data_IF_515124729168
#
_entry.id   IF_515124729168
#
_cell.length_a   1.000
_cell.length_b   1.000
_cell.length_c   1.000
_cell.angle_alpha   90.00
_cell.angle_beta   90.00
_cell.angle_gamma   90.00
#
_symmetry.space_group_name_H-M   'P 1'
#
loop_
_entity.id
_entity.type
_entity.pdbx_description
1 polymer ?
#
# COMPACT_ATOMS: atom_id res chain seq x y z
N UNK A 1 23.23 10.79 -45.27
CA UNK A 1 22.98 10.39 -43.41
C UNK A 1 23.36 9.22 -43.44
N UNK A 2 23.07 8.14 -43.99
CA UNK A 2 22.88 6.47 -44.29
C UNK A 2 24.19 6.07 -44.54
N UNK A 3 25.06 6.80 -46.00
CA UNK A 3 26.25 6.19 -46.36
C UNK A 3 27.33 6.78 -44.96
N UNK A 4 27.35 8.05 -44.35
CA UNK A 4 27.83 8.75 -43.85
C UNK A 4 28.27 7.92 -41.98
N UNK A 5 26.73 7.53 -41.80
CA UNK A 5 26.84 6.60 -40.62
C UNK A 5 27.12 5.50 -40.58
N UNK A 6 27.04 5.30 -42.07
CA UNK A 6 27.57 3.67 -42.26
C UNK A 6 29.48 4.00 -42.33
N UNK A 7 29.44 4.65 -42.61
CA UNK A 7 31.13 5.24 -42.66
C UNK A 7 31.48 5.34 -41.48
N UNK A 8 31.21 5.41 -40.68
CA UNK A 8 31.91 5.42 -39.12
C UNK A 8 31.79 6.94 -38.52
N UNK A 9 30.72 7.98 -39.26
CA UNK A 9 30.87 9.49 -38.49
C UNK A 9 29.97 9.10 -37.03
N UNK A 10 30.53 10.24 -36.06
CA UNK A 10 29.75 10.15 -34.78
C UNK A 10 28.56 10.96 -34.76
N UNK A 11 27.97 9.54 -34.61
CA UNK A 11 26.32 10.29 -34.53
C UNK A 11 25.72 11.29 -33.77
N UNK A 12 26.32 10.88 -32.74
CA UNK A 12 26.12 12.05 -31.52
C UNK A 12 26.83 13.43 -31.05
N UNK A 13 27.62 13.40 -32.24
CA UNK A 13 28.28 14.75 -32.39
C UNK A 13 27.29 16.02 -32.18
N UNK A 14 27.31 17.13 -31.90
CA UNK A 14 26.48 18.53 -31.55
C UNK A 14 26.79 19.53 -32.48
N UNK A 15 25.89 20.40 -32.73
CA UNK A 15 25.90 21.75 -33.38
C UNK A 15 26.30 22.97 -32.66
N UNK A 16 26.23 24.12 -32.58
CA UNK A 16 26.19 25.43 -31.43
C UNK A 16 25.25 25.38 -30.92
N UNK A 17 23.83 25.01 -31.33
CA UNK A 17 22.81 24.97 -30.22
C UNK A 17 22.72 23.89 -29.24
N UNK A 18 23.80 22.92 -29.30
CA UNK A 18 23.77 21.51 -28.61
C UNK A 18 23.03 20.36 -29.11
N UNK A 19 22.48 20.56 -30.24
CA UNK A 19 21.52 19.49 -30.48
C UNK A 19 22.49 18.52 -31.59
N UNK A 20 22.15 17.47 -31.25
CA UNK A 20 22.51 16.11 -32.26
C UNK A 20 21.99 16.03 -33.72
N UNK A 21 22.21 15.00 -34.46
CA UNK A 21 21.75 15.11 -35.75
C UNK A 21 20.25 14.45 -35.38
N UNK A 22 20.14 13.96 -34.07
CA UNK A 22 18.76 13.04 -33.99
C UNK A 22 18.01 14.26 -33.46
N UNK A 23 18.54 15.02 -32.82
CA UNK A 23 17.79 15.97 -32.71
C UNK A 23 17.28 16.76 -33.72
N UNK A 24 17.97 17.08 -34.29
CA UNK A 24 17.72 17.89 -35.78
C UNK A 24 16.66 16.61 -36.98
N UNK A 25 16.54 15.55 -37.10
CA UNK A 25 15.80 14.69 -37.38
C UNK A 25 13.70 14.30 -36.74
N UNK A 26 14.27 14.46 -35.33
CA UNK A 26 13.21 14.39 -34.79
C UNK A 26 12.15 15.81 -34.89
N UNK A 27 12.53 16.84 -34.74
CA UNK A 27 12.29 18.23 -35.09
C UNK A 27 11.90 18.65 -36.33
N UNK A 28 12.30 17.92 -37.50
CA UNK A 28 12.09 17.65 -38.74
C UNK A 28 11.40 17.21 -39.37
N UNK A 29 10.16 16.14 -38.26
CA UNK A 29 9.27 15.14 -38.68
C UNK A 29 10.13 13.87 -39.75
N UNK A 30 11.37 13.80 -39.70
CA UNK A 30 12.24 12.99 -40.63
C UNK A 30 12.21 11.60 -39.95
N UNK A 31 11.70 10.87 -39.88
CA UNK A 31 10.94 9.86 -39.07
C UNK A 31 12.18 8.50 -39.52
N UNK A 32 12.67 8.86 -40.78
CA UNK A 32 13.22 7.41 -41.92
C UNK A 32 14.30 7.68 -41.04
N UNK A 33 14.92 8.92 -41.35
CA UNK A 33 16.35 9.69 -40.44
C UNK A 33 16.43 9.08 -39.21
N UNK A 34 15.58 9.50 -38.26
CA UNK A 34 15.89 9.57 -36.74
C UNK A 34 15.86 7.68 -36.40
N UNK A 35 15.10 7.31 -37.43
CA UNK A 35 15.58 5.59 -36.90
C UNK A 35 16.87 4.49 -37.58
N UNK A 36 17.09 5.70 -38.40
CA UNK A 36 18.80 5.66 -39.14
C UNK A 36 19.88 5.54 -38.07
N UNK A 37 19.61 6.64 -37.39
CA UNK A 37 20.68 7.15 -36.16
C UNK A 37 20.40 6.74 -35.38
N UNK A 38 19.20 6.15 -34.62
CA UNK A 38 18.98 5.18 -33.65
C UNK A 38 19.76 3.88 -33.39
N UNK A 39 19.59 3.03 -34.84
CA UNK A 39 20.31 1.90 -35.39
C UNK A 39 21.57 1.86 -35.57
N UNK A 40 22.04 3.59 -35.55
CA UNK A 40 23.54 3.56 -35.49
C UNK A 40 24.14 3.91 -34.30
N UNK A 41 23.21 3.76 -32.64
CA UNK A 41 23.82 4.26 -31.80
C UNK A 41 23.56 5.54 -31.33
N UNK A 42 22.56 6.36 -32.49
CA UNK A 42 22.62 7.68 -31.57
C UNK A 42 21.71 7.60 -30.29
N UNK A 43 21.92 8.26 -29.57
CA UNK A 43 21.74 8.49 -27.87
C UNK A 43 20.44 9.60 -27.89
N UNK A 44 19.36 8.77 -27.53
CA UNK A 44 17.87 9.67 -27.51
C UNK A 44 18.09 10.41 -25.91
N UNK A 45 19.23 9.93 -25.34
CA UNK A 45 19.25 11.42 -23.70
C UNK A 45 19.97 12.19 -23.64
N UNK A 46 20.57 12.44 -24.88
CA UNK A 46 21.54 13.48 -24.82
C UNK A 46 20.50 14.82 -24.84
N UNK A 47 21.06 16.34 -24.24
CA UNK A 47 20.44 16.88 -24.08
C UNK A 47 21.04 18.27 -25.22
N UNK A 48 19.65 18.93 -25.75
CA UNK A 48 20.35 20.18 -26.38
C UNK A 48 20.73 21.10 -25.43
N UNK A 49 20.78 22.56 -25.55
CA UNK A 49 21.06 23.82 -25.72
C UNK A 49 19.92 24.26 -24.45
N UNK A 50 18.37 23.80 -24.76
CA UNK A 50 17.74 24.06 -23.88
C UNK A 50 17.51 22.52 -22.98
N UNK A 51 18.38 21.97 -22.47
CA UNK A 51 18.17 20.76 -22.03
C UNK A 51 17.11 19.88 -22.00
N UNK A 52 16.56 20.05 -23.48
CA UNK A 52 15.65 19.06 -23.71
C UNK A 52 16.41 18.19 -24.48
N UNK A 53 15.89 16.27 -24.10
CA UNK A 53 16.29 15.24 -24.78
C UNK A 53 15.49 15.05 -26.30
N UNK A 54 15.92 14.13 -26.91
CA UNK A 54 15.60 13.54 -27.63
C UNK A 54 13.88 13.23 -27.36
N UNK A 55 14.03 12.24 -26.18
CA UNK A 55 12.86 11.60 -25.77
C UNK A 55 11.31 12.67 -25.23
N UNK A 56 11.82 13.62 -25.07
CA UNK A 56 10.79 14.58 -24.67
C UNK A 56 10.29 15.21 -26.09
N UNK A 57 11.20 15.57 -27.15
CA UNK A 57 10.95 16.44 -27.70
C UNK A 57 9.77 15.26 -28.74
N UNK A 58 10.20 14.35 -28.87
CA UNK A 58 9.02 13.18 -29.72
C UNK A 58 7.89 13.33 -29.05
N UNK A 59 8.14 13.39 -27.72
CA UNK A 59 6.65 13.42 -26.82
C UNK A 59 5.61 13.99 -27.52
N UNK A 60 6.28 15.56 -28.02
CA UNK A 60 5.55 16.58 -28.19
C UNK A 60 4.83 16.36 -29.76
N UNK A 61 5.77 15.54 -30.27
CA UNK A 61 4.88 15.42 -31.56
C UNK A 61 4.31 14.90 -31.95
N UNK A 62 3.11 15.55 -32.81
CA UNK A 62 1.61 14.08 -32.60
C UNK A 62 1.72 13.42 -33.91
N UNK A 63 2.75 13.86 -34.83
CA UNK A 63 2.99 12.59 -36.02
C UNK A 63 3.93 11.94 -36.01
N UNK A 64 4.20 11.65 -34.76
CA UNK A 64 5.15 11.00 -34.60
C UNK A 64 4.83 9.03 -34.92
N UNK A 65 5.49 8.60 -35.74
CA UNK A 65 5.06 6.53 -36.04
C UNK A 65 5.23 6.29 -34.70
N UNK A 66 4.19 5.11 -34.11
CA UNK A 66 4.45 4.37 -33.39
C UNK A 66 5.45 3.25 -33.43
N UNK A 67 6.37 3.31 -34.52
CA UNK A 67 7.31 1.90 -34.71
C UNK A 67 8.64 3.46 -34.80
N UNK A 68 8.60 4.13 -34.97
CA UNK A 68 10.08 5.40 -34.39
C UNK A 68 9.68 5.70 -32.84
N UNK A 69 9.05 5.61 -32.70
CA UNK A 69 8.76 5.98 -30.63
C UNK A 69 9.30 4.85 -30.07
N UNK A 70 8.76 3.34 -30.12
CA UNK A 70 9.02 2.47 -30.09
C UNK A 70 10.99 2.53 -30.17
N UNK A 71 11.01 2.34 -31.36
CA UNK A 71 12.67 2.28 -31.91
C UNK A 71 13.24 3.26 -30.78
N UNK A 72 12.77 4.72 -30.93
CA UNK A 72 13.64 5.92 -29.98
C UNK A 72 13.41 5.00 -28.33
N UNK A 73 12.60 4.65 -27.56
CA UNK A 73 12.55 4.22 -26.48
C UNK A 73 13.17 2.87 -25.94
N UNK A 74 13.32 2.35 -26.98
CA UNK A 74 13.66 1.03 -26.95
C UNK A 74 15.18 0.90 -27.19
N UNK A 75 16.05 1.94 -27.31
CA UNK A 75 16.96 1.96 -27.69
C UNK A 75 18.27 1.61 -26.20
N UNK A 76 19.28 0.90 -26.40
CA UNK A 76 19.86 0.70 -25.36
C UNK A 76 20.89 2.01 -24.97
N UNK A 77 20.90 3.41 -25.34
CA UNK A 77 21.14 4.02 -24.45
C UNK A 77 20.23 5.21 -23.76
N UNK A 78 18.69 4.57 -24.62
CA UNK A 78 17.84 5.60 -23.30
C UNK A 78 17.66 5.59 -21.92
N UNK A 79 17.83 6.61 -21.16
CA UNK A 79 17.82 7.60 -19.96
C UNK A 79 16.83 7.68 -19.51
N UNK A 80 15.64 6.57 -18.93
CA UNK A 80 14.25 7.42 -18.60
C UNK A 80 14.75 8.21 -17.34
N UNK A 81 15.51 8.36 -16.57
CA UNK A 81 15.76 8.94 -15.41
C UNK A 81 16.05 10.54 -15.83
N UNK A 82 16.52 10.96 -17.11
CA UNK A 82 16.84 12.13 -17.36
C UNK A 82 15.87 12.92 -17.73
N UNK A 83 16.22 14.28 -16.96
CA UNK A 83 15.10 15.45 -17.01
C UNK A 83 14.88 16.11 -17.60
N UNK A 84 14.46 17.08 -18.63
CA UNK A 84 14.25 18.08 -19.30
C UNK A 84 14.83 19.63 -18.81
N UNK A 85 14.64 20.57 -19.75
CA UNK A 85 14.83 21.90 -19.31
C UNK A 85 13.73 22.67 -18.04
N UNK A 86 12.63 21.78 -18.16
CA UNK A 86 11.30 22.32 -16.99
C UNK A 86 11.79 21.43 -15.60
N UNK A 87 12.80 20.61 -16.06
CA UNK A 87 13.07 19.91 -14.51
C UNK A 87 12.44 17.79 -14.37
N UNK A 88 11.52 18.28 -15.55
CA UNK A 88 10.76 16.91 -15.58
C UNK A 88 11.25 15.21 -16.25
N UNK A 89 11.64 14.64 -15.80
CA UNK A 89 11.70 13.27 -15.83
C UNK A 89 10.65 12.86 -17.33
N UNK A 90 11.24 12.00 -17.58
CA UNK A 90 10.54 11.71 -19.40
C UNK A 90 8.99 10.74 -18.92
N UNK A 91 8.81 10.46 -18.20
CA UNK A 91 7.27 9.50 -17.41
C UNK A 91 6.32 11.07 -16.73
N UNK A 92 7.14 11.83 -16.33
CA UNK A 92 6.14 12.81 -15.82
C UNK A 92 5.82 13.42 -16.52
N UNK A 93 6.65 13.84 -17.95
CA UNK A 93 6.29 15.24 -19.07
C UNK A 93 5.42 14.63 -20.02
N UNK A 94 5.21 12.80 -20.00
CA UNK A 94 4.62 12.33 -21.01
C UNK A 94 3.17 12.15 -20.19
N UNK A 95 3.15 11.78 -18.99
CA UNK A 95 2.02 12.03 -17.83
C UNK A 95 1.20 13.98 -18.22
N UNK A 96 1.97 15.33 -18.20
CA UNK A 96 1.80 16.55 -18.42
C UNK A 96 1.06 16.54 -19.67
N UNK A 97 1.52 15.51 -20.82
CA UNK A 97 1.68 16.17 -22.52
C UNK A 97 0.01 14.48 -22.49
N UNK A 98 -0.63 14.33 -21.78
CA UNK A 98 -1.42 13.58 -21.52
C UNK A 98 -1.47 12.39 -22.79
N UNK A 99 0.05 12.08 -22.68
CA UNK A 99 -0.10 10.83 -23.60
C UNK A 99 -0.09 9.49 -23.58
N UNK A 100 -1.07 8.71 -22.58
CA UNK A 100 -1.12 7.67 -22.17
C UNK A 100 -0.62 6.48 -23.11
N UNK A 101 -0.32 6.21 -24.63
CA UNK A 101 0.43 5.48 -25.46
C UNK A 101 2.02 5.35 -24.37
N UNK A 102 2.61 6.68 -24.69
CA UNK A 102 4.06 6.49 -24.02
C UNK A 102 4.09 6.65 -22.59
N UNK A 103 2.93 6.98 -21.82
CA UNK A 103 3.15 6.34 -20.64
C UNK A 103 2.79 4.97 -20.10
N UNK A 104 2.28 4.29 -21.55
CA UNK A 104 2.31 2.54 -21.29
C UNK A 104 3.63 2.57 -21.61
N UNK A 105 4.09 2.25 -23.05
CA UNK A 105 5.39 2.15 -23.05
C UNK A 105 6.48 2.10 -22.55
N UNK A 106 7.10 3.70 -21.31
CA UNK A 106 7.71 3.70 -20.62
C UNK A 106 7.43 2.84 -19.83
N UNK A 107 6.02 2.85 -18.96
CA UNK A 107 6.05 2.05 -17.56
C UNK A 107 6.58 0.62 -18.09
N UNK A 108 6.23 0.45 -19.01
CA UNK A 108 6.12 -1.53 -19.51
C UNK A 108 7.83 -1.93 -19.75
N UNK A 109 8.88 -0.64 -20.39
CA UNK A 109 10.08 -0.88 -20.35
C UNK A 109 11.09 -0.81 -19.51
N UNK A 110 10.62 0.34 -18.32
CA UNK A 110 11.51 0.49 -16.93
C UNK A 110 10.08 0.85 -16.20
N UNK A 111 9.83 -0.11 -15.28
CA UNK A 111 8.97 0.24 -14.06
C UNK A 111 9.11 1.15 -13.18
N UNK A 112 10.96 1.03 -13.05
CA UNK A 112 11.41 2.23 -11.44
C UNK A 112 11.52 3.58 -12.04
N UNK A 113 11.32 4.13 -13.48
CA UNK A 113 10.91 5.27 -13.30
C UNK A 113 9.44 5.80 -12.85
N UNK A 114 8.66 5.12 -12.29
CA UNK A 114 7.37 5.73 -11.59
C UNK A 114 7.61 6.24 -10.14
N UNK A 115 8.82 6.08 -9.56
CA UNK A 115 9.56 6.16 -8.29
C UNK A 115 10.11 7.66 -8.61
N UNK A 116 10.79 8.09 -9.97
CA UNK A 116 10.94 9.39 -10.26
C UNK A 116 10.35 10.50 -10.32
N UNK A 117 11.23 11.46 -9.16
CA UNK A 117 10.48 12.38 -8.41
C UNK A 117 10.75 13.83 -9.59
N UNK A 118 9.66 14.72 -9.43
CA UNK A 118 10.33 16.30 -9.79
C UNK A 118 11.15 16.70 -8.66
N UNK A 119 11.42 18.58 -9.02
CA UNK A 119 11.83 19.12 -8.17
C UNK A 119 11.05 19.19 -6.44
N UNK A 120 9.94 19.40 -6.33
CA UNK A 120 9.23 19.11 -5.43
C UNK A 120 8.72 17.79 -4.56
N UNK A 121 9.51 16.60 -4.94
CA UNK A 121 9.50 15.21 -4.78
C UNK A 121 8.25 14.69 -5.65
N UNK A 122 7.44 15.36 -6.27
CA UNK A 122 5.98 14.87 -7.01
C UNK A 122 6.61 14.17 -8.11
N UNK A 123 5.73 12.97 -7.78
CA UNK A 123 5.59 11.57 -9.00
C UNK A 123 4.77 11.70 -10.01
N UNK A 124 5.11 10.83 -11.23
CA UNK A 124 4.41 10.71 -12.17
C UNK A 124 2.70 10.64 -11.58
N UNK A 125 2.22 10.06 -10.83
CA UNK A 125 1.35 9.75 -10.42
C UNK A 125 0.42 11.00 -9.42
N UNK A 126 1.15 11.95 -8.74
CA UNK A 126 0.93 13.14 -8.16
C UNK A 126 0.01 14.09 -9.16
N UNK A 127 1.31 13.98 -10.42
CA UNK A 127 0.69 14.77 -11.56
C UNK A 127 -0.60 14.47 -12.18
N UNK A 128 -0.54 12.86 -12.09
CA UNK A 128 -2.25 12.04 -12.93
C UNK A 128 -3.07 12.45 -12.28
N UNK A 129 -3.15 12.57 -11.10
CA UNK A 129 -3.84 12.61 -9.95
C UNK A 129 -4.66 14.13 -9.87
N UNK A 130 -3.60 14.94 -9.65
CA UNK A 130 -3.58 16.64 -9.74
C UNK A 130 -4.46 17.11 -11.32
N UNK A 131 -4.18 16.61 -12.28
CA UNK A 131 -4.72 16.66 -13.70
C UNK A 131 -5.76 16.31 -13.79
N UNK A 132 -6.42 15.10 -13.47
CA UNK A 132 -7.42 14.59 -13.73
C UNK A 132 -7.30 13.06 -14.88
N UNK A 133 -6.13 12.90 -14.73
CA UNK A 133 -5.63 11.69 -16.02
C UNK A 133 -5.93 10.50 -15.67
N UNK A 134 -7.25 10.29 -15.61
CA UNK A 134 -8.13 8.99 -14.78
C UNK A 134 -7.54 7.72 -15.56
N UNK A 135 -7.75 7.45 -17.00
CA UNK A 135 -7.11 6.48 -17.56
C UNK A 135 -5.00 6.30 -17.50
N UNK A 136 -4.36 7.27 -17.15
CA UNK A 136 -3.12 7.46 -17.16
C UNK A 136 -2.63 6.99 -15.82
N UNK A 137 -3.58 7.55 -14.45
CA UNK A 137 -3.22 7.19 -13.18
C UNK A 137 -3.76 5.63 -13.02
N UNK A 138 -4.58 4.99 -13.92
CA UNK A 138 -4.90 3.80 -13.87
C UNK A 138 -3.55 3.05 -14.32
N UNK A 139 -3.39 3.60 -15.51
CA UNK A 139 -1.64 2.62 -16.31
C UNK A 139 -0.53 2.81 -15.14
N UNK A 140 -0.51 3.39 -14.85
CA UNK A 140 0.52 4.12 -13.70
C UNK A 140 0.66 2.70 -12.66
N UNK A 141 -1.07 2.96 -11.68
CA UNK A 141 -0.85 1.97 -10.81
C UNK A 141 -0.78 0.43 -10.94
N UNK A 142 -1.63 -0.47 -12.29
CA UNK A 142 -1.16 -1.32 -12.65
C UNK A 142 -0.51 -2.38 -13.29
N UNK A 143 0.20 -1.17 -14.50
CA UNK A 143 0.49 -1.65 -14.89
C UNK A 143 2.04 -1.09 -14.74
N UNK A 144 2.35 0.10 -14.04
CA UNK A 144 3.33 1.05 -13.70
C UNK A 144 4.16 0.67 -12.16
N UNK A 145 3.06 -0.40 -11.52
CA UNK A 145 3.22 -0.59 -10.18
C UNK A 145 3.99 0.33 -8.99
N UNK A 146 3.21 1.78 -9.66
CA UNK A 146 3.57 2.76 -8.57
C UNK A 146 3.25 2.77 -7.32
N UNK A 147 3.44 3.48 -6.25
CA UNK A 147 3.35 3.29 -4.92
C UNK A 147 2.01 4.75 -4.86
N UNK A 148 0.96 4.22 -4.40
CA UNK A 148 -0.61 4.78 -4.59
C UNK A 148 -0.09 5.82 -3.10
N UNK A 149 0.28 5.32 -2.22
CA UNK A 149 1.27 6.45 -1.02
C UNK A 149 1.78 7.30 -0.95
N UNK A 150 2.66 7.41 -2.09
CA UNK A 150 3.95 7.70 -2.46
C UNK A 150 3.43 9.59 -1.99
N UNK A 151 4.53 10.03 -0.72
CA UNK A 151 4.76 11.48 -0.62
C UNK A 151 5.64 12.61 -1.05
N UNK A 152 4.86 13.41 -1.86
CA UNK A 152 5.94 14.94 -1.94
C UNK A 152 7.03 15.03 -1.06
N UNK A 153 7.27 16.15 -1.11
CA UNK A 153 8.47 17.42 -0.66
C UNK A 153 7.59 18.10 0.91
N UNK A 154 6.21 17.69 0.26
CA UNK A 154 5.31 18.58 1.53
C UNK A 154 4.31 17.40 2.12
N UNK A 155 4.87 16.27 1.80
CA UNK A 155 4.47 14.75 2.22
C UNK A 155 3.03 14.70 2.04
N UNK A 156 2.37 15.31 1.17
CA UNK A 156 1.31 15.28 0.21
C UNK A 156 1.10 13.68 -0.64
N UNK A 157 0.52 12.68 -0.22
CA UNK A 157 -0.18 11.92 -1.53
C UNK A 157 -0.58 12.08 -2.76
N UNK A 158 -0.65 11.12 -3.83
CA UNK A 158 -1.61 11.44 -4.73
C UNK A 158 -2.94 11.93 -4.72
N UNK A 159 -3.04 11.77 -4.01
CA UNK A 159 -4.98 11.37 -2.79
C UNK A 159 -5.13 13.38 -2.43
N UNK A 160 -4.24 13.53 -1.91
CA UNK A 160 -4.10 14.77 -1.31
C UNK A 160 -3.52 16.14 -2.51
N UNK A 161 -3.29 15.96 -3.70
CA UNK A 161 -3.13 16.21 -4.32
C UNK A 161 -4.06 16.46 -5.79
N UNK A 162 -4.66 15.21 -5.85
CA UNK A 162 -5.48 15.52 -6.89
C UNK A 162 -7.08 16.47 -5.60
N UNK A 163 -7.60 16.45 -4.43
CA UNK A 163 -8.22 16.88 -3.66
C UNK A 163 -7.69 18.52 -3.60
N UNK A 164 -6.71 18.57 -3.62
CA UNK A 164 -5.72 20.22 -3.65
C UNK A 164 -6.32 20.84 -5.07
N UNK A 165 -5.94 20.11 -6.04
CA UNK A 165 -5.64 20.77 -7.49
C UNK A 165 -7.20 21.14 -7.96
N UNK A 166 -8.26 20.72 -6.98
CA UNK A 166 -9.62 20.64 -7.09
C UNK A 166 -9.46 19.73 -8.51
N UNK A 167 -9.21 18.25 -8.16
CA UNK A 167 -9.23 17.56 -9.42
C UNK A 167 -10.90 16.55 -9.43
N UNK A 168 -11.19 16.15 -10.29
CA UNK A 168 -12.69 16.01 -10.17
C UNK A 168 -13.05 14.46 -9.07
N UNK A 169 -14.22 14.14 -8.96
CA UNK A 169 -14.30 12.94 -8.18
C UNK A 169 -13.67 11.72 -8.93
N UNK A 170 -13.79 11.84 -10.21
CA UNK A 170 -13.35 10.46 -10.94
C UNK A 170 -11.37 10.43 -10.31
N UNK A 171 -11.17 10.47 -10.10
CA UNK A 171 -9.70 10.87 -10.09
C UNK A 171 -9.75 10.25 -8.60
N UNK A 172 -10.27 10.88 -7.71
CA UNK A 172 -10.61 10.44 -6.50
C UNK A 172 -10.99 9.12 -6.35
N UNK A 173 -11.95 8.90 -6.70
CA UNK A 173 -12.91 7.74 -6.86
C UNK A 173 -11.84 6.64 -7.60
N UNK A 174 -10.87 6.88 -8.08
CA UNK A 174 -10.16 5.72 -8.70
C UNK A 174 -9.29 5.53 -7.69
N UNK A 175 -8.61 6.46 -7.45
CA UNK A 175 -7.37 6.42 -5.88
C UNK A 175 -8.28 5.71 -4.83
N UNK A 176 -9.07 5.94 -4.02
CA UNK A 176 -10.24 4.63 -3.35
C UNK A 176 -10.37 3.55 -3.75
N UNK A 177 -10.49 3.42 -4.79
CA UNK A 177 -10.79 2.04 -5.49
C UNK A 177 -9.20 1.23 -5.58
N UNK A 178 -8.34 1.41 -5.59
CA UNK A 178 -7.06 1.33 -5.52
C UNK A 178 -6.45 1.20 -4.11
N UNK A 179 -7.54 1.50 -2.98
CA UNK A 179 -6.91 1.34 -1.64
C UNK A 179 -6.06 2.35 -1.32
N UNK A 180 -6.05 3.38 -1.66
CA UNK A 180 -5.22 4.82 -1.24
C UNK A 180 -5.44 4.65 0.31
N UNK A 181 -4.22 5.46 1.04
CA UNK A 181 -4.33 5.49 2.30
C UNK A 181 -5.11 7.14 2.74
N UNK A 182 -6.56 7.01 3.02
CA UNK A 182 -7.87 8.02 2.74
C UNK A 182 -7.39 9.23 3.89
N UNK A 183 -6.59 8.84 5.07
CA UNK A 183 -6.32 9.76 6.37
C UNK A 183 -4.67 9.87 6.86
N UNK A 184 -4.36 9.44 5.30
CA UNK A 184 -2.18 9.59 5.46
C UNK A 184 -2.58 11.25 5.83
N UNK A 185 -1.45 11.66 6.61
CA UNK A 185 -1.18 12.88 7.20
C UNK A 185 0.09 13.89 6.31
N UNK A 186 -0.40 14.74 5.98
CA UNK A 186 1.10 15.42 5.10
C UNK A 186 2.08 16.07 6.33
N UNK A 187 2.83 17.04 5.71
CA UNK A 187 3.80 17.67 7.01
C UNK A 187 3.16 18.65 7.44
N UNK A 188 2.00 19.02 7.15
CA UNK A 188 1.02 20.09 8.44
C UNK A 188 0.43 19.15 9.64
N UNK A 189 0.69 17.81 9.05
CA UNK A 189 -0.96 17.16 10.04
C UNK A 189 -1.93 17.07 9.44
N UNK A 190 -2.28 17.64 8.12
CA UNK A 190 -3.00 18.11 7.46
C UNK A 190 -3.80 16.26 6.03
N UNK A 191 -4.93 16.02 6.46
CA UNK A 191 -5.22 14.83 5.99
C UNK A 191 -6.24 15.38 4.62
N UNK A 192 -6.68 14.91 3.45
CA UNK A 192 -7.14 14.84 2.32
C UNK A 192 -8.31 16.02 2.67
N UNK A 193 -8.99 15.45 4.20
CA UNK A 193 -10.03 16.61 4.77
C UNK A 193 -9.85 17.61 4.81
N UNK A 194 -8.92 17.51 5.50
CA UNK A 194 -8.36 18.90 6.11
C UNK A 194 -7.98 20.17 4.80
N UNK A 195 -7.39 19.33 3.63
CA UNK A 195 -6.87 20.23 2.55
C UNK A 195 -8.67 20.61 1.89
N UNK A 196 -9.36 19.86 1.95
CA UNK A 196 -10.20 20.35 1.38
C UNK A 196 -11.01 21.33 1.68
N UNK A 197 -11.42 21.19 3.74
CA UNK A 197 -12.08 22.57 3.98
C UNK A 197 -11.14 23.75 4.11
N UNK A 198 -9.75 23.49 3.77
CA UNK A 198 -8.60 24.85 4.03
C UNK A 198 -8.68 25.50 2.45
N UNK A 199 -8.74 24.99 1.20
CA UNK A 199 -8.99 25.13 -0.24
C UNK A 199 -9.90 25.95 -0.89
N UNK A 200 -11.27 25.66 0.34
CA UNK A 200 -12.44 26.43 -0.39
C UNK A 200 -12.28 28.04 -0.37
N UNK A 201 -11.53 27.84 0.72
CA UNK A 201 -11.06 29.75 1.12
C UNK A 201 -10.62 30.86 -0.51
N UNK A 202 -10.02 29.76 -1.13
CA UNK A 202 -8.31 30.31 -1.68
C UNK A 202 -8.20 30.63 -2.73
N UNK A 203 -9.19 29.66 -3.65
CA UNK A 203 -8.51 29.72 -4.98
C UNK A 203 -9.87 29.81 -5.93
N UNK A 204 -9.55 31.10 -6.81
CA UNK A 204 -10.56 31.47 -7.99
C UNK A 204 -10.77 30.86 -9.01
N UNK A 205 -10.77 29.64 -9.10
CA UNK A 205 -10.28 28.20 -9.96
C UNK A 205 -11.73 27.55 -9.36
N UNK A 206 -12.08 27.35 -8.40
CA UNK A 206 -12.95 26.73 -7.70
C UNK A 206 -14.29 27.67 -7.63
N UNK A 207 -14.98 28.72 -7.69
CA UNK A 207 -15.82 29.32 -7.60
C UNK A 207 -16.73 29.06 -9.33
N UNK A 208 -16.03 28.42 -9.54
CA UNK A 208 -17.02 27.97 -10.91
C UNK A 208 -17.61 26.37 -10.98
N UNK A 209 -16.91 25.51 -9.60
CA UNK A 209 -17.56 24.26 -9.57
C UNK A 209 -17.96 24.21 -7.94
N UNK A 210 -18.66 24.89 -7.16
CA UNK A 210 -19.30 24.83 -5.98
C UNK A 210 -20.26 23.61 -5.61
N UNK A 211 -20.83 22.88 -6.62
CA UNK A 211 -21.40 21.38 -6.73
C UNK A 211 -20.37 20.43 -6.23
N UNK A 212 -19.35 20.24 -6.89
CA UNK A 212 -18.12 19.44 -6.77
C UNK A 212 -17.60 18.77 -5.65
N UNK A 213 -17.55 20.21 -4.59
CA UNK A 213 -16.63 20.24 -3.48
C UNK A 213 -17.53 19.61 -2.21
N UNK A 214 -19.11 19.53 -2.06
CA UNK A 214 -19.75 18.45 -1.29
C UNK A 214 -19.57 17.23 -1.73
N UNK A 215 -19.96 17.11 -3.12
CA UNK A 215 -19.98 15.60 -3.65
C UNK A 215 -18.33 14.90 -3.20
N UNK A 216 -17.17 15.97 -3.23
CA UNK A 216 -15.61 15.52 -2.88
C UNK A 216 -16.04 14.67 -1.47
N UNK A 217 -16.98 15.83 -0.30
CA UNK A 217 -17.02 15.70 1.36
C UNK A 217 -17.16 14.52 1.39
N UNK A 218 -18.88 14.37 0.93
CA UNK A 218 -19.74 13.20 1.14
C UNK A 218 -19.18 12.16 0.24
N UNK A 219 -18.36 11.66 -0.65
CA UNK A 219 -17.48 10.89 -1.23
C UNK A 219 -16.33 10.61 -0.12
N UNK A 220 -15.52 11.20 0.01
CA UNK A 220 -14.23 10.97 1.25
C UNK A 220 -14.88 10.83 2.64
N UNK A 221 -15.98 11.13 3.10
CA UNK A 221 -16.26 10.79 4.61
C UNK A 221 -16.77 9.52 4.17
N UNK A 222 -17.79 9.09 2.87
CA UNK A 222 -18.47 7.34 2.78
C UNK A 222 -17.73 6.71 2.69
N UNK A 223 -15.84 7.00 2.16
CA UNK A 223 -15.01 6.28 2.01
C UNK A 223 -13.77 6.48 3.43
N UNK A 224 -14.15 6.14 4.41
CA UNK A 224 -13.48 6.72 5.92
C UNK A 224 -12.50 7.52 5.94
N UNK A 225 -12.61 8.94 5.59
CA UNK A 225 -12.28 9.91 6.25
C UNK A 225 -12.40 10.05 7.59
N UNK A 226 -11.28 10.15 8.91
CA UNK A 226 -11.68 10.74 10.10
C UNK A 226 -11.97 12.10 9.87
N UNK A 227 -13.08 12.55 10.50
CA UNK A 227 -13.53 13.93 11.60
C UNK A 227 -12.80 14.35 12.43
N UNK A 228 -11.84 13.31 12.96
CA UNK A 228 -11.40 13.38 14.15
C UNK A 228 -9.87 14.08 14.52
N UNK A 229 -9.43 13.20 13.11
CA UNK A 229 -7.65 13.60 13.19
C UNK A 229 -8.00 15.27 13.47
N UNK A 230 -6.50 15.29 13.88
CA UNK A 230 -5.59 17.02 14.08
C UNK A 230 -4.59 16.96 13.52
N UNK A 231 -4.79 18.00 12.86
CA UNK A 231 -2.89 18.66 11.98
C UNK A 231 -2.11 19.48 12.97
N UNK A 232 -0.78 19.32 12.70
CA UNK A 232 -0.31 20.16 13.83
C UNK A 232 -0.45 21.21 14.60
N UNK A 233 -1.80 21.76 14.36
CA UNK A 233 -2.26 22.75 15.27
C UNK A 233 -3.49 22.42 15.79
N UNK A 234 -3.44 21.21 16.26
CA UNK A 234 -4.28 20.57 16.86
C UNK A 234 -5.95 21.05 16.40
N UNK A 235 -5.74 21.18 14.69
CA UNK A 235 -7.39 21.19 14.63
C UNK A 235 -7.72 20.37 14.05
N UNK A 236 -8.82 19.51 13.90
CA UNK A 236 -9.89 18.15 13.17
C UNK A 236 -10.35 19.78 11.71
N UNK A 237 -10.55 18.52 10.86
CA UNK A 237 -10.69 19.30 9.52
C UNK A 237 -12.47 20.22 9.65
N UNK A 238 -13.32 19.60 11.10
CA UNK A 238 -14.94 20.80 11.44
C UNK A 238 -14.23 21.63 11.99
N UNK A 239 -13.02 21.77 12.70
CA UNK A 239 -12.78 23.37 13.21
C UNK A 239 -12.21 23.97 11.88
N UNK A 240 -11.60 23.48 10.77
CA UNK A 240 -11.55 23.93 9.74
C UNK A 240 -12.59 24.94 8.88
N UNK A 241 -13.59 24.30 9.05
CA UNK A 241 -15.02 24.47 8.41
C UNK A 241 -15.24 25.88 8.73
N UNK A 242 -15.80 26.77 7.80
CA UNK A 242 -16.30 28.07 8.33
C UNK A 242 -17.38 28.35 8.42
N UNK A 243 -18.35 27.18 7.30
CA UNK A 243 -20.12 27.31 7.39
C UNK A 243 -20.52 26.34 8.08
N UNK A 244 -21.33 27.06 9.04
CA UNK A 244 -21.99 26.20 10.15
C UNK A 244 -23.13 24.77 9.92
N UNK A 245 -24.02 25.36 8.58
CA UNK A 245 -24.63 24.29 7.74
C UNK A 245 -23.68 23.12 7.28
N UNK A 246 -22.37 23.87 7.04
CA UNK A 246 -21.38 22.45 6.50
C UNK A 246 -21.19 21.30 7.52
N UNK A 247 -20.69 22.22 8.75
CA UNK A 247 -20.55 21.44 9.86
C UNK A 247 -21.03 20.56 10.12
N UNK A 248 -22.85 20.77 10.49
CA UNK A 248 -23.70 20.34 10.65
C UNK A 248 -23.97 18.64 10.10
N UNK A 249 -23.50 19.40 8.59
CA UNK A 249 -23.58 18.36 7.32
C UNK A 249 -22.36 17.23 7.50
N UNK A 250 -20.93 17.84 8.02
CA UNK A 250 -19.92 16.57 7.97
C UNK A 250 -20.10 16.17 9.44
N UNK A 251 -20.61 16.23 10.68
CA UNK A 251 -21.41 15.80 12.17
C UNK A 251 -22.60 14.74 11.87
N UNK A 252 -23.60 15.10 11.11
CA UNK A 252 -24.21 14.28 10.70
C UNK A 252 -23.99 13.13 9.82
N UNK A 253 -23.48 13.64 8.85
CA UNK A 253 -22.77 12.03 7.85
C UNK A 253 -21.69 11.62 8.58
N UNK A 254 -20.46 11.91 9.26
CA UNK A 254 -19.95 11.15 9.89
C UNK A 254 -20.20 10.50 11.00
N UNK A 255 -21.85 10.72 11.94
CA UNK A 255 -21.98 10.10 12.60
C UNK A 255 -23.13 9.29 11.66
N UNK A 256 -23.64 9.59 10.49
CA UNK A 256 -24.49 8.67 9.87
C UNK A 256 -23.79 7.33 9.00
N UNK A 257 -22.49 7.63 8.84
CA UNK A 257 -21.34 6.54 8.44
C UNK A 257 -20.97 5.41 9.76
N UNK A 258 -20.86 6.33 10.66
CA UNK A 258 -20.23 5.44 11.98
C UNK A 258 -21.51 4.96 12.36
N UNK A 259 -23.12 5.26 12.45
CA UNK A 259 -24.46 4.72 12.45
C UNK A 259 -24.75 3.47 11.58
N UNK A 260 -23.61 3.42 10.29
CA UNK A 260 -24.41 2.78 9.27
C UNK A 260 -23.30 1.63 9.44
N UNK A 261 -21.65 1.81 10.44
CA UNK A 261 -20.78 1.18 10.27
C UNK A 261 -21.35 0.06 11.79
N UNK A 262 -22.13 0.25 12.31
CA UNK A 262 -22.93 0.16 13.52
C UNK A 262 -23.72 -1.62 13.44
N UNK A 263 -23.50 -2.20 12.37
CA UNK A 263 -24.32 -3.89 12.16
C UNK A 263 -23.22 -4.36 11.48
N UNK A 264 -21.97 -3.62 10.81
CA UNK A 264 -20.93 -4.56 10.14
C UNK A 264 -20.28 -3.86 10.01
N UNK A 265 -18.98 -4.46 9.92
CA UNK A 265 -17.58 -3.82 9.91
C UNK A 265 -17.39 -2.72 8.44
N UNK A 266 -16.38 -2.17 7.97
CA UNK A 266 -16.06 -1.22 7.09
C UNK A 266 -16.57 -1.70 5.89
N UNK A 267 -16.06 -3.27 5.79
CA UNK A 267 -15.99 -4.15 4.58
C UNK A 267 -17.28 -5.31 4.60
N UNK A 268 -18.43 -5.19 5.49
CA UNK A 268 -19.29 -5.66 5.15
C UNK A 268 -19.25 -7.11 6.38
N UNK A 269 -18.13 -6.95 7.27
CA UNK A 269 -18.07 -8.36 8.11
C UNK A 269 -18.79 -8.10 9.20
N UNK A 270 -19.44 -9.01 10.36
CA UNK A 270 -19.87 -9.08 11.18
C UNK A 270 -18.15 -9.48 12.26
N UNK A 271 -18.03 -8.07 13.54
CA UNK A 271 -17.40 -9.03 14.37
C UNK A 271 -17.56 -10.34 15.32
N UNK A 272 -17.06 -10.80 16.00
CA UNK A 272 -17.24 -11.75 16.52
C UNK A 272 -18.44 -11.63 18.09
N UNK A 273 -19.59 -12.39 17.88
CA UNK A 273 -20.54 -12.41 18.88
C UNK A 273 -20.23 -12.95 20.19
N UNK A 274 -18.84 -12.91 20.73
CA UNK A 274 -18.33 -13.24 21.90
C UNK A 274 -17.69 -11.84 22.47
N UNK A 275 -17.13 -10.51 21.36
CA UNK A 275 -16.79 -9.38 21.71
C UNK A 275 -17.81 -8.53 22.61
N UNK A 276 -17.19 -7.89 23.28
CA UNK A 276 -17.80 -6.53 24.51
C UNK A 276 -17.98 -5.51 23.41
N UNK A 277 -18.85 -4.59 23.92
CA UNK A 277 -19.45 -3.32 23.29
C UNK A 277 -18.25 -2.55 23.21
N UNK A 278 -17.39 -2.83 22.53
CA UNK A 278 -15.75 -1.51 22.43
C UNK A 278 -16.36 0.04 22.21
N UNK A 279 -17.52 0.20 22.13
CA UNK A 279 -17.93 1.53 21.75
C UNK A 279 -17.21 2.83 21.08
N UNK A 280 -15.93 3.44 21.32
CA UNK A 280 -15.01 4.07 19.84
C UNK A 280 -13.32 3.72 20.18
N UNK A 281 -13.41 2.79 21.16
CA UNK A 281 -12.08 1.86 21.34
C UNK A 281 -11.90 0.83 20.11
N UNK A 282 -10.69 1.06 19.73
CA UNK A 282 -10.07 0.22 18.62
C UNK A 282 -9.85 -1.03 19.20
N UNK A 283 -8.84 -0.98 20.07
CA UNK A 283 -8.81 -2.48 20.48
C UNK A 283 -8.87 -2.14 22.37
N UNK A 284 -9.40 -3.44 22.53
CA UNK A 284 -9.73 -3.56 24.11
C UNK A 284 -9.19 -5.42 24.83
N UNK A 285 -9.11 -4.82 25.83
CA UNK A 285 -8.64 -6.20 26.69
C UNK A 285 -9.68 -6.38 27.57
N UNK A 286 -10.16 -7.36 27.36
CA UNK A 286 -11.36 -7.73 28.57
C UNK A 286 -10.45 -9.50 29.02
N UNK A 287 -10.73 -9.45 30.52
CA UNK A 287 -10.48 -10.78 31.15
C UNK A 287 -11.11 -11.44 31.33
N UNK A 288 -11.54 -13.04 30.68
CA UNK A 288 -12.13 -13.21 30.70
C UNK A 288 -12.50 -14.05 32.67
N UNK A 289 -13.45 -13.73 32.66
CA UNK A 289 -13.85 -14.59 34.04
C UNK A 289 -14.41 -15.63 34.42
N UNK A 290 -14.40 -16.60 34.52
CA UNK A 290 -15.38 -18.12 34.14
C UNK A 290 -16.80 -17.69 34.97
N UNK A 291 -17.03 -16.80 36.03
CA UNK A 291 -17.60 -16.72 36.60
C UNK A 291 -18.86 -15.90 36.24
N UNK A 292 -18.44 -15.13 35.30
CA UNK A 292 -19.53 -13.51 34.86
C UNK A 292 -20.57 -14.34 33.84
N UNK A 293 -20.13 -15.53 32.75
CA UNK A 293 -21.46 -15.51 31.73
C UNK A 293 -20.86 -16.99 31.84
N UNK A 294 -21.94 -17.95 31.34
CA UNK A 294 -21.50 -18.70 30.60
C UNK A 294 -21.08 -19.16 29.25
N UNK A 295 -21.22 -17.92 28.63
CA UNK A 295 -19.89 -17.70 27.48
C UNK A 295 -18.89 -17.54 27.30
N UNK A 296 -18.24 -16.85 28.74
CA UNK A 296 -16.72 -16.34 29.49
C UNK A 296 -16.26 -17.99 30.27
N UNK A 297 -17.31 -18.54 30.58
CA UNK A 297 -16.83 -20.18 30.93
C UNK A 297 -15.95 -20.65 29.67
N UNK A 298 -17.50 -20.52 29.23
CA UNK A 298 -16.76 -21.64 27.53
C UNK A 298 -15.38 -21.25 27.31
N UNK A 299 -15.66 -20.02 26.79
CA UNK A 299 -14.26 -19.36 26.09
C UNK A 299 -12.96 -20.23 26.84
N UNK A 300 -13.23 -19.80 28.27
CA UNK A 300 -11.88 -20.28 29.35
C UNK A 300 -11.86 -21.34 28.99
N UNK A 301 -12.98 -22.37 29.19
CA UNK A 301 -12.71 -23.80 29.21
C UNK A 301 -11.71 -24.32 28.15
N UNK A 302 -12.58 -23.75 26.62
CA UNK A 302 -11.50 -24.13 25.43
C UNK A 302 -10.31 -23.80 25.46
N UNK A 303 -9.76 -22.52 25.23
CA UNK A 303 -8.53 -21.97 25.41
C UNK A 303 -7.48 -22.40 26.82
N UNK A 304 -8.14 -22.62 27.96
CA UNK A 304 -7.41 -23.80 28.81
C UNK A 304 -7.23 -25.61 28.25
N UNK A 305 -8.07 -25.57 27.69
CA UNK A 305 -7.98 -27.18 27.36
C UNK A 305 -6.90 -27.18 26.36
N UNK A 306 -7.26 -26.33 25.03
CA UNK A 306 -5.67 -26.33 24.20
C UNK A 306 -4.72 -25.97 24.70
N UNK A 307 -4.44 -24.99 26.08
CA UNK A 307 -3.33 -25.12 25.84
C UNK A 307 -2.80 -26.05 27.19
N UNK A 308 -3.36 -26.69 27.86
CA UNK A 308 -2.71 -27.81 28.47
C UNK A 308 -2.85 -28.74 28.39
N UNK A 309 -3.28 -29.17 26.81
CA UNK A 309 -3.28 -30.79 25.87
C UNK A 309 -1.45 -30.28 25.23
N UNK A 310 -1.17 -29.48 25.36
CA UNK A 310 0.25 -28.98 24.28
C UNK A 310 1.27 -28.54 25.76
N UNK A 311 1.15 -28.00 26.79
CA UNK A 311 2.00 -27.37 27.92
C UNK A 311 1.20 -28.18 29.31
N UNK A 312 1.07 -29.09 29.68
CA UNK A 312 0.51 -29.25 30.59
C UNK A 312 1.40 -29.28 31.99
N UNK A 313 2.26 -28.84 31.73
CA UNK A 313 3.20 -28.52 32.85
C UNK A 313 2.93 -27.28 33.78
N UNK A 314 2.40 -26.00 32.42
CA UNK A 314 2.28 -24.97 33.22
C UNK A 314 0.99 -24.67 33.60
N UNK A 315 0.61 -23.79 34.34
CA UNK A 315 -0.30 -23.53 35.19
C UNK A 315 -0.74 -21.69 34.69
N UNK A 316 -2.18 -21.54 34.26
CA UNK A 316 -2.68 -20.47 33.68
C UNK A 316 -2.85 -19.51 34.93
N UNK A 317 -2.79 -18.38 34.93
CA UNK A 317 -2.82 -17.69 35.60
C UNK A 317 -4.21 -16.27 35.54
N UNK A 318 -4.13 -16.49 34.13
CA UNK A 318 -5.27 -15.36 33.36
C UNK A 318 -5.24 -15.13 31.54
N UNK A 319 -6.53 -15.40 31.46
CA UNK A 319 -6.59 -15.34 30.28
C UNK A 319 -7.52 -13.77 29.72
N UNK A 320 -7.19 -13.07 28.73
CA UNK A 320 -7.33 -12.01 28.33
C UNK A 320 -7.69 -12.24 27.01
N UNK A 321 -9.28 -11.70 26.70
CA UNK A 321 -9.66 -11.84 25.28
C UNK A 321 -9.08 -10.26 24.23
N UNK A 322 -8.65 -10.29 23.54
CA UNK A 322 -8.27 -9.65 22.60
C UNK A 322 -9.10 -9.54 21.18
N UNK A 323 -9.77 -7.83 21.64
CA UNK A 323 -10.84 -7.37 20.53
C UNK A 323 -10.08 -6.27 19.54
N UNK A 324 -9.54 -6.58 18.59
CA UNK A 324 -8.92 -5.33 17.52
C UNK A 324 -9.59 -5.30 16.49
N UNK A 325 -10.50 -4.37 16.43
CA UNK A 325 -11.16 -4.16 15.17
C UNK A 325 -10.15 -4.09 13.78
N UNK A 326 -9.34 -3.32 13.80
CA UNK A 326 -8.89 -3.20 12.62
C UNK A 326 -8.13 -4.56 12.45
N UNK A 327 -7.39 -5.25 12.90
CA UNK A 327 -6.57 -6.60 12.47
C UNK A 327 -7.81 -7.53 12.53
N UNK A 328 -8.92 -7.49 13.24
CA UNK A 328 -10.27 -7.95 12.69
C UNK A 328 -10.72 -8.19 11.16
N UNK A 329 -10.66 -7.09 10.90
CA UNK A 329 -11.28 -6.43 9.54
C UNK A 329 -10.44 -7.06 8.88
N UNK A 330 -8.91 -6.58 8.09
CA UNK A 330 -7.98 -7.07 7.86
C UNK A 330 -7.98 -8.61 7.50
N UNK A 331 -8.15 -9.02 8.47
CA UNK A 331 -7.94 -11.13 8.58
C UNK A 331 -8.99 -11.82 8.03
N UNK A 332 -10.34 -10.59 8.17
CA UNK A 332 -11.92 -11.43 7.40
C UNK A 332 -11.25 -11.01 5.79
N UNK A 333 -10.76 -9.77 5.74
CA UNK A 333 -10.69 -9.46 3.95
C UNK A 333 -9.48 -10.46 3.16
N UNK A 334 -8.72 -10.54 3.48
CA UNK A 334 -7.42 -11.75 3.48
C UNK A 334 -7.70 -13.15 3.81
N UNK A 335 -9.17 -13.36 4.67
CA UNK A 335 -10.03 -14.47 4.33
C UNK A 335 -11.14 -14.81 3.64
N UNK A 336 -11.72 -13.80 3.12
CA UNK A 336 -12.34 -14.01 1.69
C UNK A 336 -11.32 -13.94 0.88
N UNK A 337 -10.45 -13.28 0.34
CA UNK A 337 -9.49 -13.74 -0.69
C UNK A 337 -9.09 -14.68 -0.87
N UNK A 338 -8.72 -15.64 0.54
CA UNK A 338 -7.78 -16.74 -0.45
C UNK A 338 -9.07 -18.46 -0.32
N UNK A 339 -10.80 -17.60 0.11
CA UNK A 339 -11.99 -18.35 -0.30
C UNK A 339 -12.39 -18.13 -1.87
N UNK A 340 -12.02 -16.92 -2.19
CA UNK A 340 -12.51 -16.49 -3.65
C UNK A 340 -10.96 -16.98 -4.36
N UNK A 341 -10.24 -17.26 -4.22
CA UNK A 341 -9.10 -18.32 -5.04
C UNK A 341 -8.89 -19.77 -4.95
N UNK A 342 -9.05 -20.17 -3.46
CA UNK A 342 -8.88 -21.90 -3.10
C UNK A 342 -10.68 -22.01 -2.99
N UNK A 343 -11.57 -21.76 -3.66
CA UNK A 343 -13.04 -22.40 -2.50
C UNK A 343 -13.22 -21.93 -1.03
N UNK A 344 -14.15 -21.71 -0.91
CA UNK A 344 -14.82 -21.58 0.50
C UNK A 344 -14.51 -22.82 1.22
N UNK A 345 -13.64 -22.51 2.51
CA UNK A 345 -13.53 -22.87 3.65
C UNK A 345 -11.64 -23.48 3.49
N UNK A 346 -11.18 -22.92 1.97
CA UNK A 346 -9.97 -23.42 2.26
C UNK A 346 -8.75 -22.14 2.18
N UNK A 347 -8.73 -21.92 3.19
CA UNK A 347 -8.62 -20.40 4.20
C UNK A 347 -7.71 -21.39 5.23
N UNK A 348 -7.77 -22.82 5.40
CA UNK A 348 -6.75 -23.30 6.27
C UNK A 348 -6.69 -22.64 7.68
N UNK A 349 -7.74 -22.05 7.99
CA UNK A 349 -7.66 -21.16 10.03
C UNK A 349 -7.43 -22.33 11.04
N UNK A 350 -6.03 -21.76 11.72
CA UNK A 350 -5.49 -22.50 12.64
C UNK A 350 -5.88 -21.47 13.85
N UNK A 351 -5.80 -22.10 14.68
CA UNK A 351 -5.48 -21.60 16.33
C UNK A 351 -3.82 -21.75 16.70
N UNK A 352 -2.94 -21.03 16.67
CA UNK A 352 -1.85 -20.90 16.99
C UNK A 352 -1.06 -20.15 17.95
N UNK A 353 0.08 -20.86 18.94
CA UNK A 353 0.69 -20.32 19.34
C UNK A 353 1.89 -19.04 19.46
N UNK A 354 1.67 -18.46 20.14
CA UNK A 354 3.25 -17.31 19.92
C UNK A 354 3.78 -16.72 21.38
N UNK A 355 5.02 -17.15 21.62
CA UNK A 355 5.25 -16.81 22.99
C UNK A 355 6.39 -15.76 22.81
N UNK A 356 6.14 -14.58 23.97
CA UNK A 356 6.75 -13.05 23.69
C UNK A 356 7.78 -13.32 25.13
N UNK A 357 8.26 -11.88 25.06
CA UNK A 357 8.80 -11.38 26.44
C UNK A 357 7.42 -10.40 27.23
N UNK A 358 7.71 -10.31 28.48
CA UNK A 358 6.84 -9.37 29.30
C UNK A 358 6.56 -7.78 28.68
N UNK A 359 7.73 -7.79 28.38
CA UNK A 359 7.86 -6.05 28.32
C UNK A 359 7.55 -5.78 26.44
N UNK A 360 7.38 -6.83 25.78
CA UNK A 360 6.42 -5.99 24.45
C UNK A 360 4.76 -6.65 24.22
N UNK A 361 4.31 -7.26 25.50
CA UNK A 361 2.92 -7.57 25.04
C UNK A 361 2.19 -6.44 25.01
N UNK A 362 2.03 -5.36 25.36
CA UNK A 362 1.37 -4.08 25.18
C UNK A 362 1.54 -3.88 23.32
N UNK A 363 3.02 -3.67 23.28
CA UNK A 363 3.46 -3.38 22.22
C UNK A 363 2.79 -4.40 20.99
N UNK A 364 2.92 -5.66 20.97
CA UNK A 364 2.36 -6.36 20.21
C UNK A 364 0.81 -6.18 20.51
N UNK A 365 -0.09 -6.22 21.48
CA UNK A 365 -1.31 -5.72 21.26
C UNK A 365 -1.59 -4.31 20.31
N UNK A 366 -0.80 -3.24 20.70
CA UNK A 366 -0.98 -2.37 19.93
C UNK A 366 -0.63 -2.33 18.81
N UNK A 367 0.09 -2.98 18.29
CA UNK A 367 0.84 -2.95 16.62
C UNK A 367 0.63 -4.01 15.69
N UNK A 368 -0.42 -5.24 16.65
CA UNK A 368 -0.60 -6.21 15.84
C UNK A 368 1.01 -7.12 15.88
N UNK A 369 1.02 -8.43 15.86
CA UNK A 369 2.44 -9.25 16.22
C UNK A 369 3.18 -8.37 14.59
N UNK A 370 4.25 -7.43 14.72
CA UNK A 370 5.22 -7.33 13.46
C UNK A 370 6.39 -8.43 13.95
N UNK A 371 6.91 -8.85 12.35
CA UNK A 371 7.77 -10.19 12.29
C UNK A 371 8.77 -9.66 13.02
N UNK A 372 9.24 -8.06 12.83
CA UNK A 372 10.63 -7.61 13.78
C UNK A 372 10.54 -7.64 15.41
N UNK A 373 9.16 -8.03 15.93
CA UNK A 373 9.31 -8.44 17.22
C UNK A 373 9.01 -9.92 17.86
N UNK A 374 9.11 -10.58 16.42
CA UNK A 374 8.23 -11.96 16.27
C UNK A 374 10.27 -12.72 17.08
N UNK A 375 11.01 -12.40 17.53
CA UNK A 375 11.93 -12.93 18.29
C UNK A 375 13.33 -13.02 17.55
N UNK A 376 14.31 -12.14 18.07
CA UNK A 376 15.56 -12.60 16.88
C UNK A 376 16.01 -14.18 17.36
N UNK A 377 15.62 -14.55 18.17
CA UNK A 377 16.03 -16.08 18.44
C UNK A 377 15.14 -17.33 18.14
N UNK A 378 14.16 -17.12 16.76
CA UNK A 378 13.74 -18.43 16.29
C UNK A 378 14.27 -17.88 14.85
N UNK A 379 15.34 -18.50 14.56
CA UNK A 379 16.18 -18.25 13.54
C UNK A 379 15.13 -18.69 12.08
N UNK A 380 15.48 -17.80 10.71
CA UNK A 380 14.87 -17.85 9.55
C UNK A 380 14.67 -19.28 9.30
N UNK A 381 14.39 -20.07 10.07
CA UNK A 381 14.65 -21.53 9.60
C UNK A 381 13.56 -21.99 8.18
N UNK A 382 12.74 -21.08 8.18
CA UNK A 382 11.50 -21.70 7.19
C UNK A 382 10.67 -20.25 6.52
N UNK A 383 11.86 -19.30 6.98
CA UNK A 383 11.40 -17.86 5.98
C UNK A 383 11.90 -16.56 6.54
N UNK A 384 11.78 -15.60 6.52
CA UNK A 384 11.53 -14.41 6.76
C UNK A 384 10.68 -13.69 7.02
N UNK A 385 9.88 -14.63 8.05
CA UNK A 385 8.11 -14.04 8.63
C UNK A 385 8.05 -14.53 9.61
N UNK A 386 6.64 -13.99 10.45
CA UNK A 386 6.25 -14.41 11.43
C UNK A 386 6.14 -16.15 11.50
N UNK A 387 6.71 -16.72 12.76
CA UNK A 387 5.95 -18.01 13.67
C UNK A 387 5.35 -18.29 14.28
N UNK A 388 4.53 -18.83 14.06
CA UNK A 388 3.41 -19.42 14.96
C UNK A 388 3.96 -21.20 15.48
N UNK A 389 3.31 -20.98 16.34
CA UNK A 389 3.32 -22.76 16.77
C UNK A 389 1.98 -23.52 17.17
N UNK A 390 1.86 -24.79 16.70
CA UNK A 390 0.84 -25.94 16.87
C UNK A 390 0.33 -26.27 18.02
N UNK A 391 1.55 -26.25 18.74
CA UNK A 391 1.98 -26.83 20.43
C UNK A 391 2.56 -25.60 21.04
N UNK A 392 2.04 -25.32 22.13
CA UNK A 392 2.13 -24.51 23.34
C UNK A 392 3.53 -24.44 23.83
N UNK A 393 4.05 -25.56 23.92
CA UNK A 393 5.42 -25.85 24.00
C UNK A 393 6.74 -25.70 23.41
N UNK A 394 6.38 -25.61 22.07
CA UNK A 394 7.50 -25.18 21.35
C UNK A 394 7.66 -23.19 21.43
N UNK A 395 6.46 -22.58 21.73
CA UNK A 395 6.40 -20.76 21.96
C UNK A 395 6.44 -20.60 23.47
N UNK A 396 6.39 -21.62 24.69
CA UNK A 396 6.99 -21.74 25.83
C UNK A 396 8.84 -21.56 25.57
N UNK A 397 9.29 -22.28 24.68
CA UNK A 397 10.66 -22.99 24.85
C UNK A 397 11.89 -20.93 24.12
N UNK A 398 11.00 -20.13 23.84
CA UNK A 398 11.40 -18.57 23.80
C UNK A 398 10.31 -17.87 24.43
N UNK A 399 9.27 -17.91 25.17
CA UNK A 399 9.18 -17.37 26.06
C UNK A 399 9.99 -17.13 27.48
N UNK A 400 9.71 -15.56 27.96
CA UNK A 400 10.80 -15.56 29.06
C UNK A 400 9.99 -14.85 29.98
N UNK A 401 9.87 -15.44 31.33
CA UNK A 401 9.53 -14.82 32.54
C UNK A 401 9.77 -13.45 33.15
N UNK A 402 8.64 -12.68 33.95
CA UNK A 402 8.87 -11.60 34.51
C UNK A 402 9.46 -11.57 36.04
N UNK A 403 9.69 -10.30 36.21
CA UNK A 403 10.17 -10.39 37.40
C UNK A 403 9.83 -11.30 38.75
N UNK A 404 8.35 -11.71 38.34
CA UNK A 404 7.30 -12.40 39.48
C UNK A 404 7.30 -13.48 38.69
N UNK A 405 7.94 -14.42 37.98
CA UNK A 405 8.11 -16.04 37.19
C UNK A 405 7.28 -15.73 36.15
N UNK A 406 6.27 -14.73 35.90
CA UNK A 406 4.48 -15.20 34.90
C UNK A 406 5.68 -14.58 33.38
N UNK A 407 5.39 -15.84 32.64
CA UNK A 407 5.15 -15.72 31.34
C UNK A 407 4.02 -15.06 30.36
N UNK A 408 4.00 -14.76 29.30
CA UNK A 408 3.10 -14.85 28.36
C UNK A 408 3.28 -14.74 26.98
N UNK A 409 2.15 -15.41 26.54
CA UNK A 409 2.13 -16.49 25.07
C UNK A 409 0.28 -15.80 24.58
N UNK A 410 0.54 -15.34 23.04
CA UNK A 410 -0.58 -15.06 22.73
C UNK A 410 -1.00 -16.63 21.65
N UNK A 411 -2.34 -16.35 21.94
CA UNK A 411 -3.28 -17.39 20.59
C UNK A 411 -3.44 -16.35 19.39
N UNK A 412 -3.31 -17.00 18.27
CA UNK A 412 -3.80 -16.36 16.82
C UNK A 412 -4.34 -17.16 16.19
N UNK A 413 -5.71 -16.58 15.67
CA UNK A 413 -6.51 -17.33 14.45
C UNK A 413 -5.45 -16.92 13.15
N UNK A 414 -4.64 -17.89 12.96
CA UNK A 414 -3.91 -17.44 11.64
C UNK A 414 -4.28 -18.15 10.22
N UNK A 415 -4.65 -17.46 8.96
CA UNK A 415 -5.16 -17.76 8.00
C UNK A 415 -3.84 -18.59 7.35
N UNK A 416 -3.42 -20.26 7.37
CA UNK A 416 -2.33 -20.90 6.96
C UNK A 416 -2.59 -21.27 5.33
N UNK A 417 -3.82 -20.77 4.38
CA UNK A 417 -4.01 -21.44 3.22
C UNK A 417 -3.10 -22.40 3.01
N UNK A 418 -3.00 -22.41 1.39
CA UNK A 418 -1.80 -23.47 1.08
C UNK A 418 -0.58 -23.36 1.43
N UNK A 419 -0.03 -24.13 2.00
CA UNK A 419 0.97 -24.61 2.25
C UNK A 419 2.26 -25.26 1.97
N UNK A 420 3.63 -25.20 2.34
CA UNK A 420 4.73 -25.53 1.54
C UNK A 420 6.28 -25.48 2.39
N UNK A 421 7.07 -26.40 2.32
CA UNK A 421 8.13 -26.17 3.03
C UNK A 421 8.54 -24.94 3.06
N UNK A 422 9.50 -24.72 4.54
CA UNK A 422 10.30 -23.30 4.33
C UNK A 422 11.47 -23.63 3.97
N UNK A 423 12.17 -22.39 3.86
CA UNK A 423 13.18 -22.43 3.64
C UNK A 423 13.92 -21.10 4.06
N UNK A 424 15.01 -20.80 4.36
CA UNK A 424 16.05 -19.45 5.09
C UNK A 424 16.45 -18.38 3.97
N UNK A 425 16.34 -19.17 2.80
CA UNK A 425 16.24 -17.47 2.14
C UNK A 425 15.08 -16.89 1.82
N UNK A 426 14.02 -17.73 2.17
CA UNK A 426 12.79 -17.37 1.66
C UNK A 426 12.26 -15.86 2.58
N UNK A 427 11.88 -14.96 1.90
CA UNK A 427 11.96 -13.97 2.34
C UNK A 427 10.03 -13.47 1.52
N UNK A 428 9.74 -14.26 1.13
CA UNK A 428 8.35 -14.59 0.83
C UNK A 428 8.09 -15.79 0.66
N UNK A 429 6.48 -16.32 0.83
CA UNK A 429 6.18 -17.61 0.02
C UNK A 429 6.59 -18.04 -1.60
N UNK A 430 6.87 -18.95 -1.95
CA UNK A 430 7.74 -19.60 -3.27
C UNK A 430 6.23 -19.79 -4.63
N UNK A 431 6.30 -19.70 -5.18
CA UNK A 431 5.79 -20.08 -6.06
C UNK A 431 4.93 -21.26 -6.30
N UNK A 432 3.85 -21.52 -6.75
CA UNK A 432 2.59 -22.77 -7.01
C UNK A 432 3.43 -23.78 -7.82
N UNK A 433 3.46 -22.82 -8.79
CA UNK A 433 3.53 -23.40 -10.82
C UNK A 433 4.68 -22.39 -10.76
N UNK A 434 5.23 -23.16 -11.94
CA UNK A 434 6.26 -22.01 -12.45
C UNK A 434 5.85 -21.52 -13.55
N UNK A 435 4.56 -22.05 -14.35
CA UNK A 435 4.35 -21.55 -15.41
C UNK A 435 2.97 -20.49 -15.19
N UNK A 436 2.52 -20.25 -13.70
CA UNK A 436 1.88 -19.20 -13.04
C UNK A 436 2.42 -17.96 -12.36
N UNK A 437 3.16 -17.21 -12.72
CA UNK A 437 4.14 -16.26 -12.15
C UNK A 437 3.55 -15.64 -10.88
N UNK A 438 2.23 -15.23 -10.83
CA UNK A 438 1.20 -14.79 -9.59
C UNK A 438 0.95 -15.86 -8.95
N UNK A 439 1.12 -17.16 -8.58
CA UNK A 439 0.50 -17.95 -7.82
C UNK A 439 1.39 -18.48 -6.73
N UNK A 440 1.42 -17.61 -5.51
CA UNK A 440 2.50 -18.28 -4.37
C UNK A 440 1.91 -18.94 -3.44
N UNK A 441 2.21 -19.79 -2.51
CA UNK A 441 1.84 -20.42 -1.60
C UNK A 441 1.30 -19.21 -0.10
N UNK A 442 0.38 -19.55 0.78
CA UNK A 442 0.47 -19.00 1.43
C UNK A 442 1.00 -18.67 2.59
N UNK A 443 1.66 -19.78 3.05
CA UNK A 443 2.28 -19.92 4.17
C UNK A 443 3.66 -21.63 4.28
N UNK A 444 4.62 -20.95 4.54
CA UNK A 444 5.51 -22.10 4.70
C UNK A 444 5.64 -23.03 6.48
N UNK A 445 5.53 -23.94 6.34
CA UNK A 445 5.94 -24.76 7.40
C UNK A 445 6.86 -26.06 7.46
N UNK A 446 7.28 -26.44 8.52
CA UNK A 446 8.45 -27.20 9.30
C UNK A 446 7.85 -28.92 8.39
N UNK A 447 6.75 -28.63 8.36
CA UNK A 447 6.35 -30.23 7.33
C UNK A 447 4.77 -30.11 7.28
N UNK A 448 5.01 -30.27 5.64
CA UNK A 448 3.08 -30.35 5.03
C UNK A 448 2.87 -31.78 5.51
N UNK A 449 2.87 -32.62 6.04
CA UNK A 449 1.84 -33.52 5.98
C UNK A 449 1.53 -33.56 7.67
N UNK A 450 2.59 -33.14 8.39
CA UNK A 450 2.50 -32.76 9.81
C UNK A 450 2.39 -30.73 10.33
N UNK A 451 2.15 -30.06 9.88
CA UNK A 451 2.80 -29.08 10.40
C UNK A 451 2.66 -28.97 12.24
N UNK A 452 3.86 -28.32 12.47
CA UNK A 452 4.16 -27.67 13.98
C UNK A 452 4.24 -26.65 13.77
N UNK A 453 5.00 -26.22 13.30
CA UNK A 453 5.50 -24.41 13.18
C UNK A 453 5.10 -24.13 11.60
N UNK A 454 4.57 -22.90 11.93
CA UNK A 454 3.86 -22.27 10.41
C UNK A 454 4.84 -20.94 10.31
N UNK A 455 5.04 -20.64 9.57
CA UNK A 455 5.78 -19.58 8.99
C UNK A 455 4.97 -18.68 7.70
N UNK A 456 4.55 -17.10 8.54
CA UNK A 456 3.27 -16.69 7.59
C UNK A 456 4.39 -15.24 7.13
N UNK A 457 3.92 -14.47 5.94
CA UNK A 457 4.90 -13.43 5.36
C UNK A 457 4.40 -12.30 5.51
N UNK A 458 2.41 -12.41 5.84
CA UNK A 458 2.24 -11.02 5.32
C UNK A 458 1.00 -10.78 7.12
N UNK A 459 0.86 -10.00 7.37
CA UNK A 459 0.85 -9.60 8.72
C UNK A 459 -0.11 -9.73 8.81
N UNK A 460 -1.77 -9.39 7.76
CA UNK A 460 -3.14 -9.29 7.80
C UNK A 460 -3.39 -10.62 7.73
N UNK A 461 -2.65 -12.00 7.69
CA UNK A 461 -2.60 -13.44 7.64
C UNK A 461 -3.23 -13.81 9.31
N UNK A 462 -2.94 -12.72 9.96
CA UNK A 462 -3.18 -13.32 11.43
C UNK A 462 -4.19 -12.34 12.44
N UNK A 463 -4.60 -12.55 13.15
CA UNK A 463 -5.53 -11.85 14.24
C UNK A 463 -5.24 -12.53 15.95
N UNK A 464 -4.81 -11.34 16.59
CA UNK A 464 -4.89 -12.06 17.97
C UNK A 464 -5.95 -12.43 18.87
N UNK A 465 -6.07 -13.54 19.31
CA UNK A 465 -7.64 -14.04 19.92
C UNK A 465 -7.77 -13.83 21.58
N UNK A 466 -6.11 -14.58 22.40
CA UNK A 466 -6.18 -14.38 23.50
C UNK A 466 -4.67 -14.01 24.21
N UNK A 467 -4.48 -13.55 25.30
CA UNK A 467 -3.24 -13.29 25.80
C UNK A 467 -3.81 -14.36 26.97
N UNK A 468 -2.86 -15.75 27.05
CA UNK A 468 -2.48 -16.35 27.69
C UNK A 468 -1.26 -15.79 29.37
N UNK A 469 -1.57 -15.30 30.29
CA UNK A 469 -0.69 -15.25 31.29
C UNK A 469 -0.41 -16.74 31.81
N UNK A 470 0.64 -17.14 31.97
CA UNK A 470 1.30 -18.83 32.76
C UNK A 470 2.35 -18.61 33.81
N UNK A 471 2.66 -19.35 34.19
CA UNK A 471 3.94 -20.55 35.68
C UNK A 471 4.22 -21.61 34.92
#
# INVERSE_FOLDING_TARGET
MKHLADNGANVNITNAKQQTALHITVNKSNWKGSNVLINKGADPSLQDGKKDTVMHFVVSQKDCPHDTLKSIFRSKMAKFSAVNGNGYPILSFAVMKNNKYVVDLIVRLNTKCTSDTMSDGRTALHLAAANNKVEISHCLITTGKADINVKDNKGRTPLMSAVFSGGTLKSVEQLIKFECSVNAQDNSGDTALHILQTQKSSSMMRKRRGADDTQMLCFLLENGANVLIQNKNGKTPIDLTKDETEKLLIKTLAKKVIEKSFAKTKSGFTFPADWDDMGEETILRVNIEPSKTDLMKQQWKDVKQMFDNTLPQARIVSIQSIQDKFNWEMYQVYKKKLEKQYGIGCANEQNLFHGTLPDKVDLIVEQNLDCRLAGTRVGTLLGKGTYFAKDAKYSDGYAQSDSNGHKFMFVYSVLAGKTCCGRDDYVRPPLQDTNNPNLFFDSCVDNVTKPRIYCVFDNTQYCSKYLIEYT
#
